data_IF_642171668700
#
_entry.id   IF_642171668700
#
_cell.length_a   1.000
_cell.length_b   1.000
_cell.length_c   1.000
_cell.angle_alpha   90.00
_cell.angle_beta   90.00
_cell.angle_gamma   90.00
#
_symmetry.space_group_name_H-M   'P 1'
#
loop_
_entity.id
_entity.type
_entity.pdbx_description
1 polymer ?
#
# COMPACT_ATOMS: atom_id res chain seq x y z
N UNK A 1 -15.52 6.12 -14.77
CA UNK A 1 -14.85 7.44 -14.01
C UNK A 1 -14.50 8.68 -14.81
N UNK A 2 -14.69 9.78 -14.18
CA UNK A 2 -14.24 11.14 -14.63
C UNK A 2 -12.59 11.30 -14.58
N UNK A 3 -12.14 11.11 -13.84
CA UNK A 3 -11.11 10.93 -13.45
C UNK A 3 -9.85 10.30 -14.27
N UNK A 4 -10.03 8.93 -14.18
CA UNK A 4 -9.94 7.47 -15.26
C UNK A 4 -10.23 8.62 -16.55
N UNK A 5 -11.10 8.17 -17.26
CA UNK A 5 -11.43 8.61 -18.66
C UNK A 5 -10.51 10.04 -18.92
N UNK A 6 -10.48 10.92 -18.53
CA UNK A 6 -9.66 11.96 -18.29
C UNK A 6 -8.12 11.84 -18.67
N UNK A 7 -7.40 11.29 -17.65
CA UNK A 7 -6.33 10.68 -17.49
C UNK A 7 -5.77 9.66 -18.85
N UNK A 8 -6.53 8.82 -19.13
CA UNK A 8 -6.10 8.18 -20.39
C UNK A 8 -6.39 8.82 -21.45
N UNK A 9 -7.31 9.72 -21.68
CA UNK A 9 -7.55 10.78 -22.66
C UNK A 9 -6.51 11.86 -23.16
N UNK A 10 -6.22 11.96 -22.59
CA UNK A 10 -5.26 13.34 -22.15
C UNK A 10 -3.24 12.59 -22.59
N UNK A 11 -2.97 11.61 -21.78
CA UNK A 11 -1.38 11.17 -21.57
C UNK A 11 -1.49 9.71 -22.41
N UNK A 12 -2.75 8.78 -22.54
CA UNK A 12 -2.40 7.28 -22.35
C UNK A 12 -2.03 6.80 -21.55
N UNK A 13 -1.94 7.58 -20.12
CA UNK A 13 -1.69 7.32 -18.90
C UNK A 13 -0.06 7.02 -18.70
N UNK A 14 0.24 8.25 -18.91
CA UNK A 14 1.81 8.33 -18.63
C UNK A 14 1.83 8.55 -16.74
N UNK A 15 3.54 8.55 -16.41
CA UNK A 15 3.27 8.09 -14.98
C UNK A 15 2.57 9.62 -14.15
N UNK A 16 2.75 10.66 -14.40
CA UNK A 16 2.63 11.91 -13.92
C UNK A 16 0.73 11.80 -14.22
N UNK A 17 0.06 11.43 -15.01
CA UNK A 17 -1.50 11.31 -15.22
C UNK A 17 -1.89 10.49 -14.46
N UNK A 18 -1.64 9.29 -14.30
CA UNK A 18 -1.73 7.91 -13.10
C UNK A 18 -1.73 8.44 -12.20
N UNK A 19 -0.56 9.51 -11.36
CA UNK A 19 -0.84 9.18 -10.27
C UNK A 19 -1.96 10.87 -9.50
N UNK A 20 -2.03 11.85 -10.59
CA UNK A 20 -3.13 12.32 -10.61
C UNK A 20 -4.21 11.82 -10.24
N UNK A 21 -4.58 10.75 -11.32
CA UNK A 21 -5.98 9.93 -11.29
C UNK A 21 -5.85 9.19 -10.00
N UNK A 22 -4.76 8.83 -9.51
CA UNK A 22 -4.69 7.79 -8.42
C UNK A 22 -5.39 8.69 -7.12
N UNK A 23 -4.20 10.14 -7.01
CA UNK A 23 -5.02 11.07 -5.98
C UNK A 23 -6.03 11.56 -5.84
N UNK A 24 -7.33 11.75 -7.11
CA UNK A 24 -8.32 12.03 -7.52
C UNK A 24 -9.33 10.93 -6.82
N UNK A 25 -9.16 9.79 -7.17
CA UNK A 25 -9.93 8.95 -7.23
C UNK A 25 -9.77 8.72 -5.22
N UNK A 26 -8.93 8.52 -4.80
CA UNK A 26 -8.58 8.37 -3.27
C UNK A 26 -9.12 9.34 -2.53
N UNK A 27 -9.32 10.98 -3.19
CA UNK A 27 -9.92 11.93 -2.19
C UNK A 27 -11.54 12.26 -2.12
N UNK A 28 -11.75 10.90 -3.12
CA UNK A 28 -13.76 10.87 -3.00
C UNK A 28 -13.84 10.67 -1.91
N UNK A 29 -15.12 10.99 -1.57
CA UNK A 29 -15.53 9.93 0.09
C UNK A 29 -15.76 8.64 -0.13
N UNK A 30 -16.09 7.95 -1.07
CA UNK A 30 -15.97 6.41 -1.30
C UNK A 30 -15.62 6.08 -2.37
N UNK A 31 -13.75 5.55 -2.07
CA UNK A 31 -12.83 4.95 -2.99
C UNK A 31 -13.26 4.01 -3.45
N UNK A 32 -13.31 4.45 -4.99
CA UNK A 32 -12.90 2.86 -5.52
C UNK A 32 -11.86 2.07 -5.56
N UNK A 33 -11.22 0.63 -4.81
CA UNK A 33 -10.17 0.61 -4.44
C UNK A 33 -9.87 -0.02 -6.15
N UNK A 34 -10.78 -0.47 -6.45
CA UNK A 34 -10.92 -1.68 -7.93
C UNK A 34 -10.18 -0.54 -8.96
N UNK A 35 -10.55 0.47 -8.95
CA UNK A 35 -9.83 1.27 -10.03
C UNK A 35 -8.94 1.75 -9.63
N UNK A 36 -8.46 2.22 -8.72
CA UNK A 36 -6.86 2.45 -7.87
C UNK A 36 -5.76 1.55 -8.12
N UNK A 37 -6.25 -0.19 -7.39
CA UNK A 37 -5.51 -1.04 -7.96
C UNK A 37 -4.98 -1.33 -9.48
N UNK A 38 -6.02 -0.78 -10.60
CA UNK A 38 -5.76 -1.24 -11.99
C UNK A 38 -4.70 0.02 -12.23
N UNK A 39 -4.68 1.41 -11.84
CA UNK A 39 -4.02 2.20 -12.27
C UNK A 39 -2.90 2.29 -11.34
N UNK A 40 -2.64 1.81 -10.17
CA UNK A 40 -1.24 1.49 -9.57
C UNK A 40 -0.53 0.41 -10.71
N UNK A 41 -1.43 -0.97 -10.68
CA UNK A 41 -0.94 -1.72 -11.67
C UNK A 41 -0.15 -1.47 -12.89
N UNK A 42 -0.87 -0.08 -13.36
CA UNK A 42 -0.29 0.41 -14.64
C UNK A 42 0.97 0.98 -14.49
N UNK A 43 0.92 1.89 -13.26
CA UNK A 43 2.07 2.72 -12.87
C UNK A 43 3.35 1.86 -12.44
N UNK A 44 2.79 0.88 -12.06
CA UNK A 44 4.14 -0.18 -11.41
C UNK A 44 4.72 -0.52 -12.73
N UNK A 45 3.81 -1.19 -14.08
CA UNK A 45 4.61 -1.59 -14.90
C UNK A 45 5.48 -0.91 -15.32
N UNK A 46 4.99 1.04 -15.77
CA UNK A 46 5.59 1.89 -16.53
C UNK A 46 7.30 2.05 -15.87
N UNK A 47 7.07 2.24 -14.33
CA UNK A 47 8.35 2.58 -13.36
C UNK A 47 9.30 1.62 -13.07
N UNK A 48 8.52 0.39 -12.74
CA UNK A 48 9.11 -0.87 -12.33
C UNK A 48 9.84 -0.70 -10.38
N UNK A 49 8.89 0.37 -10.04
CA UNK A 49 9.12 1.07 -9.11
C UNK A 49 8.55 0.00 -7.61
N UNK A 50 9.64 -1.06 -6.77
CA UNK A 50 9.13 -1.65 -5.92
C UNK A 50 7.89 -1.04 -4.87
N UNK A 51 8.39 0.12 -4.44
CA UNK A 51 7.37 1.58 -4.15
C UNK A 51 6.25 1.45 -4.43
N UNK A 52 5.95 1.39 -5.50
CA UNK A 52 4.90 1.29 -6.52
C UNK A 52 4.00 0.24 -6.12
N UNK A 53 4.91 -0.95 -6.43
CA UNK A 53 4.01 -2.11 -6.09
C UNK A 53 3.47 -2.51 -4.42
N UNK A 54 4.69 -1.66 -3.39
CA UNK A 54 4.02 -1.71 -2.57
C UNK A 54 2.74 -1.18 -2.25
N UNK A 55 2.49 0.24 -2.78
CA UNK A 55 1.59 0.74 -3.00
C UNK A 55 0.41 -0.11 -3.50
N UNK A 56 0.52 -0.79 -4.49
CA UNK A 56 -0.64 -1.76 -5.58
C UNK A 56 -1.02 -2.88 -4.11
N UNK A 57 -0.15 -3.28 -3.54
CA UNK A 57 -0.58 -4.48 -2.48
C UNK A 57 -1.30 -3.79 -1.64
N UNK A 58 -1.56 -2.06 -1.38
CA UNK A 58 -2.09 -1.97 -0.41
C UNK A 58 -3.46 -1.37 -0.57
N UNK A 59 -3.66 -1.32 -1.73
CA UNK A 59 -4.83 -1.16 -2.76
C UNK A 59 -6.07 -2.05 -2.64
N UNK A 60 -5.05 -3.70 -3.00
CA UNK A 60 -5.67 -4.67 -2.91
C UNK A 60 -6.47 -5.22 -1.71
N UNK A 61 -5.66 -4.84 -0.84
CA UNK A 61 -6.12 -4.69 0.49
C UNK A 61 -7.40 -4.23 0.59
N UNK A 62 -7.20 -2.73 0.47
CA UNK A 62 -8.23 -1.98 0.45
C UNK A 62 -9.67 -2.53 0.24
N UNK A 63 -9.35 -3.03 -1.56
CA UNK A 63 -10.59 -3.64 -2.31
C UNK A 63 -10.67 -5.10 -1.95
N UNK A 64 -10.25 -5.62 -0.52
CA UNK A 64 -10.78 -6.84 0.11
C UNK A 64 -10.09 -7.95 0.24
N UNK A 65 -8.61 -8.19 -0.47
CA UNK A 65 -8.03 -8.48 -0.71
C UNK A 65 -6.40 -8.86 0.17
N UNK A 66 -6.25 -8.83 1.46
CA UNK A 66 -4.99 -8.62 2.53
C UNK A 66 -4.24 -9.97 2.17
N UNK A 67 -4.97 -11.26 2.23
CA UNK A 67 -4.73 -12.50 1.92
C UNK A 67 -3.50 -12.33 -0.04
N UNK A 68 -4.14 -11.65 -1.19
CA UNK A 68 -3.52 -11.53 -2.25
C UNK A 68 -2.31 -10.07 -1.90
N UNK A 69 -2.86 -9.58 -1.33
CA UNK A 69 -2.05 -8.34 -0.83
C UNK A 69 -0.83 -8.66 -0.01
N UNK A 70 -0.87 -9.80 0.80
CA UNK A 70 0.31 -9.77 1.19
C UNK A 70 1.57 -10.51 0.64
N UNK A 71 0.84 -11.70 -0.20
CA UNK A 71 1.60 -12.17 -1.17
C UNK A 71 2.95 -11.52 -2.11
N UNK A 72 2.43 -10.11 -2.58
CA UNK A 72 2.84 -8.93 -3.03
C UNK A 72 4.02 -8.52 -2.12
N UNK A 73 3.60 -8.33 -1.00
CA UNK A 73 4.43 -7.85 0.13
C UNK A 73 5.79 -8.77 0.15
N UNK A 74 4.97 -10.05 0.56
CA UNK A 74 6.13 -10.85 0.75
C UNK A 74 7.34 -11.19 -0.20
N UNK A 75 7.28 -10.73 -1.74
CA UNK A 75 8.39 -10.88 -2.59
C UNK A 75 8.83 -9.73 -2.83
N UNK A 76 8.91 -8.74 -2.22
CA UNK A 76 9.28 -7.45 -2.51
C UNK A 76 10.59 -6.86 -1.52
N UNK A 77 11.38 -6.85 -2.00
CA UNK A 77 12.82 -6.27 -1.32
C UNK A 77 13.17 -5.10 -0.80
N UNK A 78 12.52 -4.94 0.22
CA UNK A 78 12.76 -3.33 0.60
C UNK A 78 13.29 -3.32 2.09
N UNK A 79 14.33 -3.96 2.28
CA UNK A 79 14.45 -4.28 3.91
C UNK A 79 14.54 -3.29 4.43
N UNK A 80 14.86 -2.55 4.41
CA UNK A 80 15.24 -1.05 5.25
C UNK A 80 14.04 -0.32 5.09
N UNK A 81 13.15 -0.59 4.46
CA UNK A 81 11.71 0.46 4.21
C UNK A 81 10.91 0.19 5.13
N UNK A 82 10.66 1.12 6.25
CA UNK A 82 9.78 1.28 7.63
C UNK A 82 8.79 0.80 6.91
N UNK A 83 7.99 1.29 5.76
CA UNK A 83 6.64 1.09 5.27
C UNK A 83 6.68 -0.51 4.35
N UNK A 84 7.27 -0.55 4.34
CA UNK A 84 7.34 -2.55 4.17
C UNK A 84 6.97 -3.19 5.08
N UNK A 85 7.47 -3.37 6.17
CA UNK A 85 7.36 -3.80 7.44
C UNK A 85 6.52 -3.39 8.42
N UNK A 86 5.38 -1.99 8.03
CA UNK A 86 4.61 -1.80 9.03
C UNK A 86 3.49 -2.45 7.95
N UNK A 87 2.92 -2.06 6.74
CA UNK A 87 2.04 -2.32 5.46
C UNK A 87 2.18 -3.78 5.74
N UNK A 88 3.39 -5.21 6.14
CA UNK A 88 3.22 -6.97 6.06
C UNK A 88 2.39 -6.60 7.15
N UNK A 89 3.16 -6.01 8.79
CA UNK A 89 2.31 -6.22 9.87
C UNK A 89 0.70 -6.05 9.61
N UNK A 90 0.39 -4.97 9.38
CA UNK A 90 -0.73 -4.89 9.22
C UNK A 90 -1.69 -6.11 8.14
N UNK A 91 -1.09 -6.23 7.50
CA UNK A 91 -2.12 -7.56 6.46
C UNK A 91 -1.81 -8.56 6.90
N UNK A 92 -0.67 -8.77 8.00
CA UNK A 92 -0.32 -10.08 8.70
C UNK A 92 -1.65 -9.87 9.98
N UNK A 93 -1.61 -8.91 10.66
CA UNK A 93 -2.62 -8.89 11.67
C UNK A 93 -4.39 -9.39 10.86
N UNK A 94 -4.36 -8.23 9.81
CA UNK A 94 -5.81 -8.72 9.02
C UNK A 94 -6.14 -9.94 8.76
N UNK A 95 -5.49 -10.76 8.67
CA UNK A 95 -5.56 -12.41 8.32
C UNK A 95 -5.20 -13.04 9.68
N UNK A 96 -5.19 -12.54 10.64
CA UNK A 96 -5.18 -13.40 11.71
C UNK A 96 -3.72 -13.81 12.19
N UNK A 97 -2.33 -13.82 11.17
CA UNK A 97 -1.40 -14.48 12.00
C UNK A 97 -0.60 -13.37 13.27
N UNK A 98 -1.29 -13.32 14.27
CA UNK A 98 -0.76 -12.37 14.65
C UNK A 98 0.60 -12.04 15.36
N UNK A 99 1.40 -12.95 15.52
CA UNK A 99 2.79 -13.20 16.14
C UNK A 99 3.91 -12.78 14.85
N UNK A 100 3.62 -13.40 13.32
CA UNK A 100 4.42 -12.78 12.46
C UNK A 100 3.87 -11.48 12.40
N UNK A 101 3.02 -11.05 12.77
CA UNK A 101 2.54 -9.36 12.86
C UNK A 101 3.37 -8.56 13.88
N UNK A 102 3.32 -9.34 14.84
CA UNK A 102 4.27 -8.40 16.22
C UNK A 102 5.65 -8.45 15.84
N UNK A 103 6.18 -9.56 14.96
CA UNK A 103 7.68 -9.72 14.87
C UNK A 103 7.99 -8.13 13.38
N UNK A 104 6.97 -8.04 12.50
CA UNK A 104 6.81 -7.00 11.77
C UNK A 104 6.81 -5.76 12.11
N UNK A 105 5.84 -5.71 13.32
CA UNK A 105 5.68 -4.30 13.83
C UNK A 105 7.26 -3.83 14.52
N UNK A 106 7.69 -4.68 15.09
CA UNK A 106 9.12 -4.91 15.70
C UNK A 106 10.05 -3.89 14.48
N UNK A 107 10.07 -4.84 13.59
CA UNK A 107 11.04 -4.54 12.56
C UNK A 107 10.49 -2.87 12.04
N UNK A 108 9.34 -2.84 11.74
CA UNK A 108 9.07 -1.35 11.64
C UNK A 108 9.39 -0.25 12.28
N UNK A 109 9.29 -0.26 13.92
CA UNK A 109 9.50 -0.02 14.63
C UNK A 109 10.72 0.78 14.96
N UNK A 110 11.83 -0.71 14.84
CA UNK A 110 13.44 -0.37 14.90
C UNK A 110 13.52 0.81 13.80
N UNK A 111 12.71 1.08 12.52
CA UNK A 111 13.26 1.58 11.46
C UNK A 111 12.70 3.11 11.60
N UNK A 112 11.55 3.31 12.41
CA UNK A 112 11.03 4.14 12.54
C UNK A 112 11.60 5.56 13.78
N UNK A 113 11.56 6.83 13.23
CA UNK A 113 12.12 7.74 13.99
C UNK A 113 11.24 8.66 14.46
N UNK A 114 9.73 8.99 13.77
CA UNK A 114 8.61 9.70 13.88
C UNK A 114 8.02 9.16 15.31
N UNK A 115 7.70 9.76 16.44
CA UNK A 115 6.98 9.91 17.52
C UNK A 115 5.91 9.07 17.43
N UNK A 116 4.83 10.35 16.43
CA UNK A 116 3.56 9.63 16.13
C UNK A 116 3.32 8.42 15.91
N UNK A 117 4.12 8.46 14.86
CA UNK A 117 4.39 6.46 14.00
C UNK A 117 5.03 5.50 14.80
N UNK A 118 5.79 6.13 16.15
CA UNK A 118 5.92 4.93 17.17
C UNK A 118 5.19 4.73 17.92
N UNK A 119 4.46 5.79 18.23
CA UNK A 119 3.52 5.21 19.18
C UNK A 119 2.12 4.52 18.34
N UNK A 120 1.84 4.90 17.12
CA UNK A 120 1.30 4.16 16.35
C UNK A 120 1.37 2.43 16.58
N UNK A 121 2.83 2.17 16.07
CA UNK A 121 3.36 0.48 16.17
C UNK A 121 3.19 0.29 17.32
N UNK A 122 3.63 0.67 18.44
CA UNK A 122 3.53 0.30 19.93
C UNK A 122 2.08 -0.11 20.32
N UNK A 123 1.17 0.83 19.68
CA UNK A 123 -0.61 -0.02 20.53
C UNK A 123 -0.43 -0.78 19.50
N UNK A 124 -0.11 -0.77 18.08
CA UNK A 124 -0.66 -2.24 17.61
C UNK A 124 -0.08 -3.04 18.39
N UNK A 125 0.86 -3.75 18.38
CA UNK A 125 1.78 -4.54 19.76
C UNK A 125 0.66 -4.88 20.22
N UNK A 126 0.65 -3.96 21.31
CA UNK A 126 -0.10 -4.02 22.61
C UNK A 126 -1.35 -4.04 22.44
N UNK A 127 -2.08 -4.55 20.97
CA UNK A 127 -3.50 -4.81 20.73
C UNK A 127 -3.47 -6.81 20.61
N UNK A 128 -2.07 -6.96 20.12
CA UNK A 128 -2.39 -7.86 19.65
C UNK A 128 -2.36 -9.16 20.22
#
# INVERSE_FOLDING_TARGET
>A
RAALDRALALRGGGPYVLQAAIASLQAEDRVDWAEVVQLYARLAHLTNSPVVELNRAVAIAQAGSPQDALEIVERLELEDYRYLHSTRAELLRRVGRGEEARSAYERALALTANEPERRFLERRIAEL
#
